data_IF_799083295130
#
_entry.id   IF_799083295130
#
_cell.length_a   1.000
_cell.length_b   1.000
_cell.length_c   1.000
_cell.angle_alpha   90.00
_cell.angle_beta   90.00
_cell.angle_gamma   90.00
#
_symmetry.space_group_name_H-M   'P 1'
#
loop_
_entity.id
_entity.type
_entity.pdbx_description
1 polymer ?
#
# COMPACT_ATOMS: atom_id res chain seq x y z
N UNK A 1 -14.43 34.46 -7.11
CA UNK A 1 -13.75 33.41 -6.78
C UNK A 1 -12.95 32.84 -7.06
N UNK A 2 -12.02 32.70 -6.43
CA UNK A 2 -10.33 33.01 -6.89
C UNK A 2 -10.37 31.09 -6.96
N UNK A 3 -11.14 30.41 -8.64
CA UNK A 3 -10.51 29.17 -8.38
C UNK A 3 -9.15 28.54 -8.92
N UNK A 4 -8.90 28.61 -7.95
CA UNK A 4 -7.45 27.91 -8.27
C UNK A 4 -7.18 26.68 -8.46
N UNK A 5 -7.48 26.32 -10.02
CA UNK A 5 -7.75 25.25 -10.60
C UNK A 5 -6.12 24.50 -11.11
N UNK A 6 -6.41 23.75 -11.84
CA UNK A 6 -4.96 23.34 -11.96
C UNK A 6 -4.14 24.24 -12.90
N UNK A 7 -4.28 25.32 -12.99
CA UNK A 7 -3.04 26.05 -13.69
C UNK A 7 -2.35 26.25 -12.33
N UNK A 8 -3.15 26.98 -11.28
CA UNK A 8 -2.67 27.19 -9.71
C UNK A 8 -1.39 26.09 -9.26
N UNK A 9 -2.15 24.50 -9.46
CA UNK A 9 -1.48 23.64 -9.00
C UNK A 9 -0.09 23.28 -9.55
N UNK A 10 -0.12 23.65 -11.27
CA UNK A 10 1.13 23.80 -11.89
C UNK A 10 2.46 24.64 -11.37
N UNK A 11 1.84 25.83 -11.01
CA UNK A 11 2.56 27.04 -11.01
C UNK A 11 3.24 27.03 -9.28
N UNK A 12 2.72 26.49 -8.37
CA UNK A 12 3.43 26.18 -7.04
C UNK A 12 4.28 24.68 -7.46
N UNK A 13 3.91 23.68 -8.64
CA UNK A 13 4.65 22.99 -8.91
C UNK A 13 5.99 23.37 -9.56
N UNK A 14 5.68 23.84 -10.55
CA UNK A 14 6.89 24.76 -10.78
C UNK A 14 7.70 25.50 -10.18
N UNK A 15 7.61 26.45 -8.96
CA UNK A 15 8.23 26.75 -8.39
C UNK A 15 9.10 25.76 -7.03
N UNK A 16 8.06 25.24 -6.54
CA UNK A 16 9.36 23.71 -5.84
C UNK A 16 10.11 23.33 -6.91
N UNK A 17 9.80 22.66 -8.37
CA UNK A 17 10.69 22.10 -9.09
C UNK A 17 12.11 22.59 -9.44
N UNK A 18 11.90 24.04 -9.21
CA UNK A 18 13.25 25.29 -9.08
C UNK A 18 13.91 25.12 -8.03
N UNK A 19 13.47 25.26 -6.99
CA UNK A 19 13.86 24.50 -5.46
C UNK A 19 14.51 23.31 -4.80
N UNK A 20 13.52 22.11 -6.00
CA UNK A 20 13.91 20.99 -5.27
C UNK A 20 14.77 20.12 -6.94
N UNK A 21 14.08 20.96 -8.04
CA UNK A 21 14.97 20.10 -9.16
C UNK A 21 13.92 19.29 -9.96
N UNK A 22 13.83 19.37 -10.90
CA UNK A 22 12.99 18.38 -11.87
C UNK A 22 13.18 16.78 -11.97
N UNK A 23 14.62 16.77 -11.35
CA UNK A 23 14.71 15.16 -11.10
C UNK A 23 14.65 14.28 -9.59
N UNK A 24 14.70 14.51 -8.71
CA UNK A 24 14.41 14.95 -7.14
C UNK A 24 12.71 14.33 -7.43
N UNK A 25 11.77 14.77 -8.12
CA UNK A 25 10.33 14.23 -7.35
C UNK A 25 10.09 12.80 -8.02
N UNK A 26 11.07 12.05 -9.23
CA UNK A 26 11.25 11.17 -9.67
C UNK A 26 11.63 10.11 -8.70
N UNK A 27 13.11 10.88 -8.37
CA UNK A 27 13.86 9.62 -7.48
C UNK A 27 13.04 9.74 -6.45
N UNK A 28 12.48 10.33 -5.88
CA UNK A 28 11.38 10.41 -4.16
C UNK A 28 10.13 9.68 -4.65
N UNK A 29 9.18 9.42 -5.81
CA UNK A 29 8.57 8.55 -6.38
C UNK A 29 9.00 7.14 -6.28
N UNK A 30 10.26 6.95 -6.90
CA UNK A 30 10.90 5.59 -6.88
C UNK A 30 11.42 5.23 -5.18
N UNK A 31 11.77 5.64 -4.58
CA UNK A 31 12.52 5.17 -3.40
C UNK A 31 10.92 5.24 -2.45
N UNK A 32 9.92 5.60 -2.51
CA UNK A 32 8.66 5.94 -1.83
C UNK A 32 7.97 4.42 -2.84
N UNK A 33 7.68 4.35 -4.01
CA UNK A 33 7.35 3.21 -4.47
C UNK A 33 8.02 1.86 -4.34
N UNK A 34 9.31 1.43 -4.04
CA UNK A 34 10.17 0.73 -3.75
C UNK A 34 9.63 0.20 -2.47
N UNK A 35 9.54 1.21 -1.05
CA UNK A 35 9.20 0.70 0.01
C UNK A 35 7.95 0.25 -0.19
N UNK A 36 6.73 1.21 -0.38
CA UNK A 36 5.19 0.97 -1.26
C UNK A 36 5.36 -0.39 -1.34
N UNK A 37 5.92 -0.96 -2.73
CA UNK A 37 6.05 -2.76 -3.11
C UNK A 37 6.48 -3.11 -2.01
N UNK A 38 7.26 -3.42 -1.32
CA UNK A 38 7.99 -4.65 -0.14
C UNK A 38 6.70 -4.51 0.76
N UNK A 39 6.49 -3.54 1.36
CA UNK A 39 5.63 -3.36 2.16
C UNK A 39 4.38 -4.25 2.19
N UNK A 40 3.66 -4.16 0.72
CA UNK A 40 2.54 -4.69 0.35
C UNK A 40 3.04 -6.24 0.01
N UNK A 41 3.88 -6.23 -0.06
CA UNK A 41 4.65 -7.96 -0.54
C UNK A 41 4.55 -8.98 0.88
N UNK A 42 5.22 -7.98 1.73
CA UNK A 42 5.08 -8.63 3.16
C UNK A 42 4.41 -8.46 3.89
N UNK A 43 3.30 -7.40 3.24
CA UNK A 43 1.81 -7.56 4.03
C UNK A 43 1.01 -8.63 3.89
N UNK A 44 0.84 -9.00 2.49
CA UNK A 44 0.04 -10.11 1.63
C UNK A 44 0.55 -11.37 2.53
N UNK A 45 1.60 -11.76 2.57
CA UNK A 45 2.64 -12.80 2.94
C UNK A 45 2.05 -13.30 4.39
N UNK A 46 1.97 -11.63 5.49
CA UNK A 46 1.73 -12.11 6.67
C UNK A 46 0.55 -12.65 6.97
N UNK A 47 -0.92 -11.95 5.87
CA UNK A 47 -2.21 -12.19 5.55
C UNK A 47 -2.50 -13.27 5.56
N UNK A 48 -2.06 -13.67 4.17
CA UNK A 48 -1.77 -15.17 3.87
C UNK A 48 -1.93 -16.15 4.71
N UNK A 49 -0.54 -15.67 5.75
CA UNK A 49 -0.64 -17.28 6.47
C UNK A 49 -1.39 -16.94 7.74
N UNK A 50 -1.70 -15.97 7.89
CA UNK A 50 -2.56 -15.97 8.82
C UNK A 50 -4.02 -16.22 8.76
N UNK A 51 -4.55 -16.08 7.44
CA UNK A 51 -5.94 -17.04 6.96
C UNK A 51 -5.78 -18.36 6.69
N UNK A 52 -4.48 -18.93 6.32
CA UNK A 52 -4.46 -20.18 6.09
C UNK A 52 -4.10 -20.97 7.46
N UNK A 53 -4.07 -20.16 8.92
CA UNK A 53 -3.94 -20.53 10.29
C UNK A 53 -5.25 -20.93 10.92
N UNK A 54 -6.21 -19.84 10.01
CA UNK A 54 -7.43 -19.61 10.41
C UNK A 54 -8.34 -20.60 9.95
N UNK A 55 -8.32 -21.11 8.59
CA UNK A 55 -8.74 -21.76 8.00
C UNK A 55 -8.44 -23.54 8.49
N UNK A 56 -7.37 -23.73 8.74
CA UNK A 56 -6.77 -25.04 9.14
C UNK A 56 -7.77 -25.44 10.68
N UNK A 57 -7.28 -24.44 11.15
CA UNK A 57 -8.22 -24.19 13.02
C UNK A 57 -9.81 -24.42 12.57
N UNK A 58 -10.48 -23.60 11.97
CA UNK A 58 -12.37 -23.76 11.75
C UNK A 58 -12.14 -25.52 11.22
N UNK A 59 -11.11 -25.57 10.09
CA UNK A 59 -11.50 -27.25 9.54
C UNK A 59 -11.25 -28.31 10.73
N UNK A 60 -10.39 -28.16 11.33
CA UNK A 60 -10.62 -28.99 12.95
C UNK A 60 -11.71 -28.92 13.62
N UNK A 61 -12.00 -28.32 13.78
CA UNK A 61 -13.03 -27.61 14.90
C UNK A 61 -14.33 -28.43 14.17
N UNK A 62 -14.62 -27.98 12.75
CA UNK A 62 -15.84 -29.06 12.08
C UNK A 62 -15.81 -30.29 12.32
N UNK A 63 -14.46 -30.96 12.08
CA UNK A 63 -14.16 -32.79 12.11
C UNK A 63 -14.50 -33.18 13.58
N UNK A 64 -13.70 -31.84 14.33
CA UNK A 64 -14.83 -32.39 16.18
C UNK A 64 -16.23 -32.60 16.32
N UNK A 65 -16.40 -31.82 15.82
CA UNK A 65 -17.87 -31.03 16.13
C UNK A 65 -18.59 -32.91 15.18
N UNK A 66 -18.30 -32.91 14.03
CA UNK A 66 -18.98 -34.31 13.41
C UNK A 66 -18.89 -35.16 13.74
N UNK A 67 -17.67 -35.85 14.41
CA UNK A 67 -16.92 -36.56 15.47
C UNK A 67 -17.78 -37.38 16.67
N UNK A 68 -18.56 -36.09 17.32
CA UNK A 68 -19.27 -36.27 18.44
C UNK A 68 -21.13 -36.10 18.34
N UNK A 69 -21.14 -36.04 17.32
CA UNK A 69 -22.73 -36.57 16.70
C UNK A 69 -22.84 -38.01 15.94
#
# INVERSE_FOLDING_TARGET
>A
MMNIGVPGLILILAIALIIFGPSKLPQLGKAIGETLREFKSSTKEMVDEVTDEFKMDEEKEKAKIKALK
#
